data_IF_022008120415
#
_entry.id   IF_022008120415
#
_cell.length_a   1.000
_cell.length_b   1.000
_cell.length_c   1.000
_cell.angle_alpha   90.00
_cell.angle_beta   90.00
_cell.angle_gamma   90.00
#
_symmetry.space_group_name_H-M   'P 1'
#
loop_
_entity.id
_entity.type
_entity.pdbx_description
1 polymer ?
#
# COMPACT_ATOMS: atom_id res chain seq x y z
N UNK A 1 -13.87 27.93 2.05
CA UNK A 1 -12.57 27.38 1.93
C UNK A 1 -12.44 27.62 0.45
N UNK A 2 -11.84 27.85 -0.18
CA UNK A 2 -11.02 27.32 -1.33
C UNK A 2 -10.48 26.36 -1.39
N UNK A 3 -10.27 25.97 -3.12
CA UNK A 3 -9.40 24.80 -3.35
C UNK A 3 -7.76 24.39 -3.03
N UNK A 4 -7.51 25.64 -2.99
CA UNK A 4 -6.00 25.75 -2.33
C UNK A 4 -5.65 25.11 -1.19
N UNK A 5 -6.89 26.21 -0.58
CA UNK A 5 -6.57 25.48 1.26
C UNK A 5 -7.05 24.18 1.06
N UNK A 6 -8.05 23.48 0.71
CA UNK A 6 -8.48 22.14 0.42
C UNK A 6 -7.14 21.03 0.26
N UNK A 7 -6.39 21.87 -0.69
CA UNK A 7 -5.50 20.72 -1.17
C UNK A 7 -4.39 20.55 0.23
N UNK A 8 -3.94 21.18 1.07
CA UNK A 8 -3.09 21.61 2.03
C UNK A 8 -3.51 20.88 2.91
N UNK A 9 -4.87 19.99 3.14
CA UNK A 9 -5.59 19.22 3.95
C UNK A 9 -5.08 18.19 3.75
N UNK A 10 -4.19 17.29 4.68
CA UNK A 10 -3.85 15.83 4.82
C UNK A 10 -4.94 14.66 4.82
N UNK A 11 -4.80 13.70 3.48
CA UNK A 11 -6.12 13.20 3.23
C UNK A 11 -5.77 11.97 4.73
N UNK A 12 -4.95 11.54 5.10
CA UNK A 12 -4.37 11.11 6.75
C UNK A 12 -5.95 11.74 7.63
N UNK A 13 -5.91 13.05 7.91
CA UNK A 13 -6.35 13.19 8.77
C UNK A 13 -7.71 13.65 8.39
N UNK A 14 -8.03 14.07 7.15
CA UNK A 14 -9.47 14.05 6.91
C UNK A 14 -10.63 12.33 6.61
N UNK A 15 -9.51 11.54 6.45
CA UNK A 15 -10.06 10.23 6.84
C UNK A 15 -10.32 9.58 8.30
N UNK A 16 -9.37 9.89 9.55
CA UNK A 16 -9.46 10.06 10.40
C UNK A 16 -11.05 11.03 10.60
N UNK A 17 -10.96 12.29 10.34
CA UNK A 17 -11.88 12.82 11.05
C UNK A 17 -13.77 12.15 10.32
N UNK A 18 -13.72 11.11 9.34
CA UNK A 18 -14.91 10.61 9.42
C UNK A 18 -14.88 9.41 9.82
N UNK A 19 -13.99 8.99 10.89
CA UNK A 19 -13.99 7.80 11.32
C UNK A 19 -13.28 6.82 10.61
N UNK A 20 -12.33 6.53 9.37
CA UNK A 20 -11.15 5.83 9.38
C UNK A 20 -10.27 5.77 10.01
N UNK A 21 -9.66 4.63 9.72
CA UNK A 21 -7.97 4.63 10.48
C UNK A 21 -6.90 3.52 9.43
N UNK A 22 -5.69 3.58 9.54
CA UNK A 22 -5.01 2.74 8.31
C UNK A 22 -4.89 1.53 8.98
N UNK A 23 -4.83 0.74 8.17
CA UNK A 23 -4.78 -0.77 8.88
C UNK A 23 -3.22 -1.44 9.07
N UNK A 24 -2.32 -0.42 8.28
CA UNK A 24 -0.93 -0.78 8.35
C UNK A 24 -0.47 0.30 7.75
N UNK A 25 0.71 0.89 7.75
CA UNK A 25 1.74 1.33 7.06
C UNK A 25 2.78 0.66 6.44
N UNK A 26 3.39 0.96 5.05
CA UNK A 26 4.78 1.20 4.35
C UNK A 26 5.24 1.83 4.05
N UNK A 27 6.38 2.52 4.53
CA UNK A 27 7.20 3.94 4.14
C UNK A 27 6.26 4.67 4.31
N UNK A 28 6.15 5.51 3.29
CA UNK A 28 5.31 6.82 3.11
C UNK A 28 3.90 6.69 3.14
N UNK A 29 3.50 5.57 2.74
CA UNK A 29 2.30 5.16 2.28
C UNK A 29 1.06 4.13 3.74
N UNK A 30 -0.15 4.81 3.69
CA UNK A 30 -1.19 4.09 4.73
C UNK A 30 -1.64 3.43 3.90
N UNK A 31 -2.40 2.35 4.76
CA UNK A 31 -3.36 1.55 3.59
C UNK A 31 -4.43 0.97 4.37
N UNK A 32 -5.42 1.28 3.67
CA UNK A 32 -6.65 1.72 4.57
C UNK A 32 -7.99 0.48 4.04
N UNK A 33 -8.77 0.19 4.49
CA UNK A 33 -10.12 -0.52 3.72
C UNK A 33 -10.72 0.47 3.44
N UNK A 34 -10.81 0.67 2.12
CA UNK A 34 -11.86 1.37 1.61
C UNK A 34 -13.03 2.33 2.11
N UNK A 35 -12.59 3.75 1.75
CA UNK A 35 -13.88 4.29 2.81
C UNK A 35 -15.14 4.24 1.52
N UNK A 36 -15.01 4.00 0.01
CA UNK A 36 -15.41 4.14 -0.46
C UNK A 36 -16.61 2.67 -0.96
N UNK A 37 -16.20 1.79 -0.26
CA UNK A 37 -16.88 0.64 -0.24
C UNK A 37 -16.84 -0.36 0.92
N UNK A 38 -17.58 -1.50 0.89
CA UNK A 38 -17.22 -2.42 2.02
C UNK A 38 -15.89 -3.57 1.52
N UNK A 39 -15.22 -4.04 2.22
CA UNK A 39 -14.12 -5.02 1.78
C UNK A 39 -13.33 -5.32 3.06
N UNK A 40 -12.66 -6.64 3.11
CA UNK A 40 -12.45 -7.08 4.02
C UNK A 40 -10.59 -6.70 3.85
N UNK A 41 -10.31 -6.48 3.29
CA UNK A 41 -8.87 -6.46 2.50
C UNK A 41 -8.44 -5.22 2.49
N UNK A 42 -7.60 -4.44 2.88
CA UNK A 42 -7.36 -3.24 2.89
C UNK A 42 -6.35 -2.90 1.13
N UNK A 43 -7.20 -1.98 0.05
CA UNK A 43 -6.68 -1.87 -1.17
C UNK A 43 -6.78 -0.39 -1.23
N UNK A 44 -7.27 0.46 -0.21
CA UNK A 44 -7.13 1.73 -0.63
C UNK A 44 -5.98 2.42 0.18
N UNK A 45 -4.91 3.07 -0.91
CA UNK A 45 -3.40 3.30 -0.38
C UNK A 45 -3.74 5.11 0.03
N UNK A 46 -3.07 5.41 0.87
CA UNK A 46 -2.89 7.05 1.32
C UNK A 46 -1.10 7.35 0.79
N UNK A 47 -0.34 8.18 0.07
CA UNK A 47 0.97 8.59 -0.39
C UNK A 47 1.11 10.03 0.99
N UNK A 48 1.92 9.60 1.74
CA UNK A 48 1.45 11.11 3.01
C UNK A 48 2.36 11.95 2.40
N UNK A 49 3.48 11.82 1.03
CA UNK A 49 4.46 12.85 1.18
C UNK A 49 3.35 13.76 -0.30
N UNK A 50 2.69 12.93 -1.37
CA UNK A 50 2.14 13.72 -2.15
C UNK A 50 0.56 14.00 -1.65
N UNK A 51 0.52 13.88 -0.66
CA UNK A 51 -1.08 13.78 -0.08
C UNK A 51 -2.13 13.25 -1.43
N UNK A 52 -2.20 12.12 -1.90
CA UNK A 52 -2.96 11.75 -2.62
C UNK A 52 -3.56 10.17 -2.40
N UNK A 53 -4.64 9.76 -2.55
CA UNK A 53 -4.73 8.32 -2.70
C UNK A 53 -4.95 7.69 -4.08
N UNK A 54 -5.08 6.32 -3.94
CA UNK A 54 -5.38 5.29 -4.94
C UNK A 54 -5.87 4.26 -4.59
N UNK A 55 -7.28 4.01 -4.91
CA UNK A 55 -7.57 2.70 -4.69
C UNK A 55 -7.76 1.62 -5.93
N UNK A 56 -6.64 0.35 -5.36
CA UNK A 56 -6.70 -0.51 -6.44
C UNK A 56 -7.86 -1.30 -6.82
N UNK A 57 -8.91 -1.39 -6.42
CA UNK A 57 -9.85 -2.12 -6.96
C UNK A 57 -11.13 -1.79 -7.63
N UNK A 58 -11.01 -0.14 -7.14
CA UNK A 58 -11.73 0.59 -8.25
C UNK A 58 -10.73 0.92 -9.92
N UNK A 59 -9.37 1.06 -9.11
CA UNK A 59 -8.78 1.61 -10.22
C UNK A 59 -8.71 3.04 -10.58
N UNK A 60 -8.88 4.07 -9.13
CA UNK A 60 -9.31 5.66 -9.32
C UNK A 60 -8.45 5.83 -8.16
N UNK A 61 -8.07 7.34 -8.27
CA UNK A 61 -7.02 8.26 -7.24
C UNK A 61 -7.15 9.39 -7.22
N UNK A 62 -6.60 10.00 -6.77
CA UNK A 62 -6.88 11.83 -6.40
C UNK A 62 -6.06 12.59 -5.19
N UNK A 63 -6.21 13.71 -5.05
CA UNK A 63 -6.14 14.39 -4.10
C UNK A 63 -7.71 14.35 -3.65
N UNK A 64 -7.67 15.10 -1.98
CA UNK A 64 -8.79 15.46 -1.16
C UNK A 64 -10.20 15.53 -1.82
N UNK A 65 -9.77 16.59 -3.20
CA UNK A 65 -11.29 16.92 -3.96
C UNK A 65 -11.80 15.70 -4.40
N UNK A 66 -10.92 14.73 -5.12
CA UNK A 66 -11.58 13.40 -6.17
C UNK A 66 -12.19 12.82 -4.92
N UNK A 67 -11.31 12.66 -3.35
CA UNK A 67 -11.62 11.58 -2.84
C UNK A 67 -13.06 11.95 -2.25
N UNK A 68 -13.57 13.30 -2.14
CA UNK A 68 -14.72 13.75 -1.20
C UNK A 68 -15.97 13.94 -2.60
N UNK A 69 -15.47 13.98 -3.48
CA UNK A 69 -16.40 13.68 -4.98
C UNK A 69 -17.02 12.36 -4.88
N UNK A 70 -16.03 11.04 -4.70
CA UNK A 70 -16.55 9.99 -4.50
C UNK A 70 -16.96 9.68 -3.69
N UNK A 71 -16.99 10.53 -2.17
CA UNK A 71 -17.33 9.68 -1.10
C UNK A 71 -19.16 10.72 -1.08
N UNK A 72 -19.38 12.06 -1.75
CA UNK A 72 -19.93 12.63 -1.51
C UNK A 72 -21.39 12.10 -2.72
N UNK A 73 -21.11 11.42 -3.70
CA UNK A 73 -21.33 11.03 -5.02
C UNK A 73 -21.73 12.18 -5.85
N UNK A 74 -20.45 13.19 -6.08
CA UNK A 74 -21.10 14.58 -6.51
C UNK A 74 -19.89 15.25 -6.79
N UNK A 75 -19.89 16.19 -8.55
CA UNK A 75 -19.00 16.75 -8.98
C UNK A 75 -19.15 18.26 -8.37
N UNK A 76 -20.46 18.40 -7.66
CA UNK A 76 -20.60 19.90 -7.87
C UNK A 76 -19.24 20.85 -6.79
N UNK A 77 -18.37 21.18 -7.09
CA UNK A 77 -16.81 21.74 -6.01
C UNK A 77 -17.26 23.03 -5.13
N UNK A 78 -18.49 23.78 -5.36
CA UNK A 78 -18.89 24.66 -3.63
C UNK A 78 -19.42 23.41 -2.87
N UNK A 79 -20.02 22.83 -2.97
CA UNK A 79 -20.78 21.39 -2.18
C UNK A 79 -19.71 20.71 -1.30
N UNK A 80 -18.71 20.06 -1.94
CA UNK A 80 -17.60 19.84 -1.88
C UNK A 80 -16.74 20.26 -0.60
N UNK A 81 -16.33 21.15 -1.41
CA UNK A 81 -15.38 22.09 -0.54
C UNK A 81 -16.38 22.54 0.91
N UNK A 82 -17.71 22.82 0.82
CA UNK A 82 -18.23 22.71 2.42
C UNK A 82 -18.14 21.94 3.42
N UNK A 83 -18.46 20.41 2.55
CA UNK A 83 -18.54 19.46 3.44
C UNK A 83 -17.14 19.32 3.98
N UNK A 84 -15.62 19.27 3.15
CA UNK A 84 -14.67 19.20 3.29
C UNK A 84 -14.43 20.57 4.67
N UNK A 85 -15.05 21.40 4.80
CA UNK A 85 -15.00 22.25 5.41
C UNK A 85 -14.93 21.83 6.87
N UNK A 86 -16.96 21.40 6.96
CA UNK A 86 -16.91 20.94 7.94
C UNK A 86 -16.79 20.07 8.58
N UNK A 87 -15.92 19.28 8.20
CA UNK A 87 -14.85 17.93 8.53
C UNK A 87 -14.17 18.33 9.22
N UNK A 88 -13.67 19.25 8.88
CA UNK A 88 -12.17 19.64 9.16
C UNK A 88 -11.99 20.79 10.00
N UNK A 89 -12.76 21.78 10.48
CA UNK A 89 -12.68 22.40 11.66
C UNK A 89 -12.28 22.80 12.70
N UNK A 90 -11.77 21.13 13.25
CA UNK A 90 -11.54 20.72 14.39
C UNK A 90 -10.35 19.83 13.91
N UNK A 91 -9.63 19.53 12.62
CA UNK A 91 -8.83 18.63 12.53
C UNK A 91 -7.84 19.04 13.34
N UNK A 92 -7.04 18.17 14.13
CA UNK A 92 -5.58 18.01 14.60
C UNK A 92 -5.34 17.08 14.11
N UNK A 93 -3.52 17.19 13.69
CA UNK A 93 -2.63 16.49 13.28
C UNK A 93 -2.55 14.92 13.40
N UNK A 94 -2.72 13.96 13.12
CA UNK A 94 -3.51 13.06 13.86
C UNK A 94 -1.34 12.14 13.40
N UNK A 95 -1.28 11.30 14.48
CA UNK A 95 0.53 10.42 14.38
C UNK A 95 -0.35 8.93 14.44
N UNK A 96 -0.27 8.08 13.56
CA UNK A 96 -0.52 6.88 13.69
C UNK A 96 0.61 5.64 14.19
N UNK A 97 0.22 5.29 15.31
CA UNK A 97 1.24 4.83 15.96
C UNK A 97 0.87 3.10 15.51
N UNK A 98 1.75 2.31 14.81
CA UNK A 98 1.68 0.76 14.13
C UNK A 98 2.46 0.71 15.32
N UNK A 99 2.19 0.03 16.66
CA UNK A 99 2.65 -1.33 17.02
C UNK A 99 4.39 -1.47 16.03
N UNK A 100 5.23 -1.37 17.03
CA UNK A 100 6.63 -1.52 16.52
C UNK A 100 5.89 -3.14 15.54
N UNK A 101 5.97 -2.99 14.17
CA UNK A 101 6.04 -4.48 13.57
C UNK A 101 7.69 -4.40 13.60
N UNK A 102 7.68 -5.20 14.48
CA UNK A 102 9.16 -6.26 14.41
C UNK A 102 9.68 -6.46 13.15
N UNK A 103 10.21 -5.70 12.68
CA UNK A 103 10.77 -6.20 11.21
C UNK A 103 11.65 -7.33 11.40
N UNK A 104 10.99 -8.59 12.18
CA UNK A 104 11.82 -9.87 11.80
C UNK A 104 12.65 -9.56 10.77
N UNK A 105 14.06 -9.38 11.29
CA UNK A 105 15.36 -9.48 10.62
C UNK A 105 15.11 -10.80 9.57
N UNK A 106 14.67 -10.85 8.33
CA UNK A 106 14.74 -11.90 7.60
C UNK A 106 15.43 -13.16 8.13
N UNK A 107 14.53 -13.88 8.95
CA UNK A 107 14.99 -15.36 9.96
C UNK A 107 15.82 -16.09 8.58
N UNK A 108 16.73 -15.42 7.48
CA UNK A 108 17.11 -16.87 6.52
C UNK A 108 18.73 -16.10 7.42
N UNK A 109 19.17 -17.47 7.83
CA UNK A 109 20.56 -17.83 8.03
C UNK A 109 21.43 -18.16 7.41
N UNK A 110 22.83 -17.28 6.65
CA UNK A 110 23.64 -18.26 5.83
C UNK A 110 22.69 -17.99 4.34
N UNK A 111 22.33 -16.81 3.45
CA UNK A 111 22.06 -16.71 2.82
C UNK A 111 23.65 -16.73 1.47
N UNK A 112 23.37 -17.43 0.64
CA UNK A 112 24.12 -17.83 -0.18
C UNK A 112 23.49 -17.88 -1.77
N UNK A 113 24.13 -16.92 -2.65
CA UNK A 113 23.11 -16.74 -4.15
C UNK A 113 24.18 -17.56 -5.09
N UNK A 114 24.35 -18.43 -5.25
CA UNK A 114 24.65 -19.44 -6.69
C UNK A 114 24.21 -19.44 -8.10
N UNK A 115 25.26 -19.68 -8.86
CA UNK A 115 24.48 -19.99 -9.99
C UNK A 115 23.39 -21.26 -10.43
N UNK A 116 22.17 -21.36 -11.42
CA UNK A 116 21.67 -22.13 -11.07
C UNK A 116 21.97 -23.38 -11.41
N UNK A 117 21.81 -24.45 -10.64
CA UNK A 117 22.42 -25.46 -11.34
C UNK A 117 21.76 -26.98 -10.56
N UNK A 118 20.49 -26.60 -9.53
CA UNK A 118 20.12 -27.48 -9.09
C UNK A 118 19.21 -28.71 -9.86
N UNK A 119 19.42 -29.80 -9.76
CA UNK A 119 18.14 -30.72 -10.93
C UNK A 119 17.16 -30.66 -10.29
N UNK A 120 16.63 -30.71 -8.81
CA UNK A 120 15.38 -30.34 -8.64
C UNK A 120 14.75 -28.98 -8.83
N UNK A 121 15.27 -28.04 -9.45
CA UNK A 121 14.70 -27.20 -9.71
C UNK A 121 14.50 -26.77 -10.88
N UNK A 122 15.64 -27.22 -11.85
CA UNK A 122 15.67 -27.35 -13.18
C UNK A 122 14.70 -28.12 -13.54
N UNK A 123 14.60 -29.57 -13.11
CA UNK A 123 13.13 -30.58 -13.60
C UNK A 123 11.98 -29.35 -13.32
N UNK A 124 11.88 -29.04 -11.98
CA UNK A 124 11.05 -27.89 -11.74
C UNK A 124 10.48 -27.22 -13.18
N UNK A 125 11.54 -26.08 -13.52
CA UNK A 125 11.36 -25.22 -14.31
C UNK A 125 10.64 -26.00 -15.99
N UNK A 126 11.65 -27.13 -16.02
CA UNK A 126 11.14 -27.60 -17.10
C UNK A 126 9.88 -28.28 -17.38
N UNK A 127 9.44 -28.73 -16.63
CA UNK A 127 8.06 -29.53 -15.68
C UNK A 127 6.89 -28.20 -16.63
N UNK A 128 7.45 -26.94 -16.48
CA UNK A 128 6.38 -25.94 -16.20
C UNK A 128 6.82 -24.97 -18.02
N UNK A 129 7.82 -25.84 -19.02
CA UNK A 129 7.88 -25.48 -20.02
C UNK A 129 8.67 -24.09 -20.04
N UNK A 130 9.58 -23.74 -18.90
CA UNK A 130 10.36 -22.76 -18.99
C UNK A 130 11.66 -23.51 -19.71
N UNK A 131 12.46 -22.15 -20.66
CA UNK A 131 13.52 -22.78 -21.18
C UNK A 131 14.67 -23.04 -20.22
N UNK A 132 15.63 -23.92 -20.09
CA UNK A 132 16.43 -24.01 -19.09
C UNK A 132 17.80 -23.38 -19.70
N UNK A 133 18.00 -22.75 -20.66
CA UNK A 133 19.07 -22.31 -21.02
C UNK A 133 19.29 -20.77 -20.94
N UNK A 134 17.36 -20.36 -20.82
CA UNK A 134 17.16 -19.03 -20.64
C UNK A 134 16.98 -18.90 -19.16
N UNK A 135 16.64 -19.71 -18.26
CA UNK A 135 16.52 -19.74 -16.84
C UNK A 135 17.90 -19.73 -15.81
N UNK A 136 19.08 -20.19 -16.81
CA UNK A 136 20.20 -20.44 -16.20
C UNK A 136 21.16 -18.83 -16.81
N UNK A 137 20.66 -18.54 -17.52
CA UNK A 137 21.17 -17.23 -17.98
C UNK A 137 20.90 -16.22 -17.04
N UNK A 138 19.52 -16.07 -16.52
CA UNK A 138 18.81 -14.95 -16.01
C UNK A 138 18.08 -15.04 -14.26
N UNK A 139 18.32 -16.61 -13.82
CA UNK A 139 18.12 -17.09 -12.66
C UNK A 139 19.30 -17.45 -12.00
N UNK A 140 18.92 -17.29 -10.32
CA UNK A 140 20.14 -17.68 -9.94
C UNK A 140 19.69 -18.67 -8.71
N UNK A 141 20.06 -19.18 -8.14
CA UNK A 141 19.87 -20.42 -6.86
C UNK A 141 20.27 -19.65 -5.46
N UNK A 142 19.33 -19.79 -4.51
CA UNK A 142 19.70 -19.14 -2.95
C UNK A 142 19.74 -20.28 -2.16
N UNK A 143 20.58 -20.30 -1.72
CA UNK A 143 20.74 -21.27 -0.92
C UNK A 143 20.87 -20.63 0.77
N UNK A 144 19.86 -21.10 1.78
CA UNK A 144 19.39 -20.30 3.28
C UNK A 144 19.39 -21.11 4.20
N UNK A 145 19.41 -21.10 5.62
CA UNK A 145 18.97 -21.71 6.53
C UNK A 145 17.89 -21.38 6.94
N UNK A 146 16.60 -21.70 7.53
CA UNK A 146 15.29 -20.84 8.02
C UNK A 146 14.90 -21.95 9.33
N UNK A 147 14.90 -22.02 10.49
CA UNK A 147 14.74 -22.80 11.70
C UNK A 147 15.95 -23.84 11.60
N UNK A 148 16.78 -23.55 11.40
CA UNK A 148 17.82 -25.30 11.59
C UNK A 148 17.83 -25.62 10.09
N UNK A 149 16.76 -25.45 9.06
CA UNK A 149 16.57 -26.59 7.95
C UNK A 149 17.38 -25.69 6.97
N UNK A 150 18.18 -26.04 6.26
CA UNK A 150 18.57 -25.69 4.95
C UNK A 150 17.72 -26.04 3.81
N UNK A 151 17.53 -24.66 3.21
CA UNK A 151 17.06 -25.08 1.73
C UNK A 151 17.45 -24.13 0.67
#
# INVERSE_FOLDING_TARGET
MDIQTAKQIRIADYLHSLGYSPVKQQGINLWYKSPLREETEASFKVNTERNQWYDFALGKGGGIIELASHLYATDYIPYILERIAEQTQHIRPVSFSFGKQSFSEPSFQQLEIVQLASPALLSYLQERGINIVLAKRECSEAHFTHNGKRY
#
